data_IF_987724397512
#
_entry.id   IF_987724397512
#
_cell.length_a   1.000
_cell.length_b   1.000
_cell.length_c   1.000
_cell.angle_alpha   90.00
_cell.angle_beta   90.00
_cell.angle_gamma   90.00
#
_symmetry.space_group_name_H-M   'P 1'
#
loop_
_entity.id
_entity.type
_entity.pdbx_description
1 polymer ?
#
# COMPACT_ATOMS: atom_id res chain seq x y z
N UNK A 1 -10.05 -25.67 20.53
CA UNK A 1 -9.27 -24.87 20.66
C UNK A 1 -9.47 -23.46 19.85
N UNK A 2 -10.06 -22.68 19.86
CA UNK A 2 -10.32 -21.62 19.11
C UNK A 2 -8.88 -20.78 19.28
N UNK A 3 -8.12 -20.72 18.18
CA UNK A 3 -6.54 -19.36 17.91
C UNK A 3 -7.59 -18.15 18.38
N UNK A 4 -7.44 -17.58 19.24
CA UNK A 4 -7.45 -16.27 19.96
C UNK A 4 -6.82 -15.04 18.77
N UNK A 5 -7.10 -15.07 17.96
CA UNK A 5 -6.59 -13.87 17.11
C UNK A 5 -6.36 -12.81 18.08
N UNK A 6 -5.22 -12.11 18.78
CA UNK A 6 -5.49 -10.71 19.28
C UNK A 6 -6.09 -9.97 19.03
N UNK A 7 -7.24 -9.41 19.95
CA UNK A 7 -8.10 -8.51 19.42
C UNK A 7 -7.71 -6.96 18.82
N UNK A 8 -6.23 -7.23 18.91
CA UNK A 8 -5.46 -5.38 18.18
C UNK A 8 -5.46 -5.49 16.80
N UNK A 9 -5.12 -7.09 16.90
CA UNK A 9 -4.81 -7.69 15.33
C UNK A 9 -5.96 -7.95 14.55
N UNK A 10 -7.23 -8.22 15.06
CA UNK A 10 -9.03 -8.19 14.18
C UNK A 10 -9.29 -6.59 14.31
N UNK A 11 -8.88 -5.67 15.22
CA UNK A 11 -9.06 -4.56 15.23
C UNK A 11 -8.38 -3.98 14.14
N UNK A 12 -6.76 -4.09 13.78
CA UNK A 12 -6.31 -3.68 12.74
C UNK A 12 -6.30 -4.11 11.26
N UNK A 13 -7.06 -5.30 11.38
CA UNK A 13 -7.60 -5.90 10.25
C UNK A 13 -9.01 -4.95 9.57
N UNK A 14 -9.89 -4.55 10.95
CA UNK A 14 -11.31 -4.00 10.54
C UNK A 14 -10.46 -2.43 9.77
N UNK A 15 -9.94 -2.03 10.82
CA UNK A 15 -9.69 -0.42 10.15
C UNK A 15 -8.58 -0.24 8.82
N UNK A 16 -8.17 -1.58 8.55
CA UNK A 16 -7.60 -1.76 7.13
C UNK A 16 -8.43 -2.00 5.95
N UNK A 17 -9.78 -2.76 6.20
CA UNK A 17 -10.41 -2.72 5.32
C UNK A 17 -11.55 -1.40 5.10
N UNK A 18 -11.68 -0.73 6.59
CA UNK A 18 -12.69 0.52 5.89
C UNK A 18 -11.71 1.45 5.29
N UNK A 19 -10.35 1.55 5.85
CA UNK A 19 -9.48 2.96 5.23
C UNK A 19 -9.30 2.73 3.89
N UNK A 20 -9.13 1.49 3.74
CA UNK A 20 -8.73 1.20 2.27
C UNK A 20 -10.17 1.42 1.19
N UNK A 21 -11.34 1.04 1.88
CA UNK A 21 -12.74 1.02 1.05
C UNK A 21 -13.02 2.46 0.70
N UNK A 22 -11.98 3.54 1.28
CA UNK A 22 -12.27 5.23 0.49
C UNK A 22 -11.25 5.34 -0.49
N UNK A 23 -10.62 4.71 -0.59
CA UNK A 23 -9.86 4.38 -2.27
C UNK A 23 -10.36 4.49 -2.93
N UNK A 24 -11.35 3.90 -3.75
CA UNK A 24 -12.08 4.44 -4.78
C UNK A 24 -13.19 5.68 -4.89
N UNK A 25 -13.78 5.90 -3.52
CA UNK A 25 -14.53 7.23 -4.03
C UNK A 25 -13.71 8.27 -3.82
N UNK A 26 -12.37 8.42 -3.56
CA UNK A 26 -11.32 9.80 -3.00
C UNK A 26 -10.89 9.34 -4.60
N UNK A 27 -10.53 8.19 -5.36
CA UNK A 27 -9.70 8.47 -6.54
C UNK A 27 -10.69 8.97 -7.50
N UNK A 28 -12.19 8.70 -7.39
CA UNK A 28 -13.20 9.00 -8.32
C UNK A 28 -13.06 10.76 -8.19
N UNK A 29 -13.27 11.36 -7.28
CA UNK A 29 -13.39 12.57 -6.82
C UNK A 29 -12.17 13.36 -7.60
N UNK A 30 -10.96 13.11 -7.69
CA UNK A 30 -10.08 13.61 -8.16
C UNK A 30 -9.76 13.59 -9.77
N UNK A 31 -9.40 14.92 -10.61
CA UNK A 31 -9.04 15.19 -11.92
C UNK A 31 -7.59 14.37 -12.19
N UNK A 32 -6.84 14.34 -11.66
CA UNK A 32 -5.49 13.99 -12.13
C UNK A 32 -5.42 12.50 -12.35
N UNK A 33 -4.74 12.00 -13.42
CA UNK A 33 -4.39 10.36 -13.79
C UNK A 33 -4.61 9.53 -12.49
N UNK A 34 -5.12 8.40 -12.43
CA UNK A 34 -4.97 7.68 -11.28
C UNK A 34 -3.46 6.99 -10.92
N UNK A 35 -2.51 6.75 -12.00
CA UNK A 35 -1.00 6.46 -11.77
C UNK A 35 -0.69 7.50 -10.84
N UNK A 36 -0.78 8.50 -11.25
CA UNK A 36 -0.26 9.87 -10.30
C UNK A 36 -0.99 10.22 -9.03
N UNK A 37 -1.70 9.50 -9.06
CA UNK A 37 -2.67 9.69 -7.44
C UNK A 37 -2.38 8.37 -6.28
N UNK A 38 -1.68 7.15 -7.32
CA UNK A 38 -0.86 6.44 -6.50
C UNK A 38 0.65 6.80 -6.82
N UNK A 39 1.43 7.03 -7.26
CA UNK A 39 2.92 7.74 -6.92
C UNK A 39 2.51 9.04 -5.80
N UNK A 40 1.78 10.07 -5.58
CA UNK A 40 1.48 10.96 -4.80
C UNK A 40 1.24 10.40 -3.59
N UNK A 41 0.41 9.46 -3.31
CA UNK A 41 0.04 8.83 -2.33
C UNK A 41 1.13 7.67 -1.60
N UNK A 42 1.94 7.24 -2.46
CA UNK A 42 2.95 6.53 -1.78
C UNK A 42 4.48 7.98 -1.33
N UNK A 43 4.81 8.44 -2.20
CA UNK A 43 5.54 9.72 -1.78
C UNK A 43 5.34 10.28 -0.50
N UNK A 44 3.90 10.81 -0.35
CA UNK A 44 3.12 11.37 0.88
C UNK A 44 3.43 10.55 1.67
N UNK A 45 3.17 9.21 1.74
CA UNK A 45 3.55 8.08 2.88
C UNK A 45 4.46 8.09 3.45
N UNK A 46 5.64 8.15 2.17
CA UNK A 46 7.24 8.10 2.81
C UNK A 46 7.78 9.27 3.54
N UNK A 47 7.27 10.44 3.17
CA UNK A 47 7.47 12.23 3.65
C UNK A 47 6.70 11.95 5.06
N UNK A 48 5.79 11.02 5.11
CA UNK A 48 5.45 11.52 6.35
C UNK A 48 5.51 11.07 8.12
N UNK A 49 5.58 9.36 7.36
CA UNK A 49 6.26 7.98 7.95
C UNK A 49 7.77 7.99 7.96
N UNK A 50 8.63 8.77 7.73
CA UNK A 50 10.37 8.71 7.10
C UNK A 50 10.62 9.92 8.68
N UNK A 51 10.34 10.93 8.72
CA UNK A 51 10.21 12.02 9.68
C UNK A 51 10.17 10.98 11.29
N UNK A 52 8.65 10.73 10.88
CA UNK A 52 8.19 10.04 12.19
C UNK A 52 8.85 8.81 13.01
N UNK A 53 9.71 7.90 11.98
CA UNK A 53 10.44 7.05 12.12
C UNK A 53 11.83 7.20 12.46
N UNK A 54 12.29 8.38 12.36
CA UNK A 54 13.48 9.12 12.48
C UNK A 54 13.31 9.39 13.94
N UNK A 55 12.32 10.34 14.32
CA UNK A 55 12.30 10.72 15.48
C UNK A 55 11.88 9.65 16.79
N UNK A 56 10.99 8.94 16.22
CA UNK A 56 10.53 7.83 17.21
C UNK A 56 11.24 6.44 17.02
N UNK A 57 11.90 6.33 16.51
CA UNK A 57 12.81 4.93 16.20
C UNK A 57 13.94 5.21 16.19
N UNK A 58 14.68 6.44 16.45
CA UNK A 58 16.40 6.93 15.85
C UNK A 58 17.05 5.66 16.15
N UNK A 59 17.07 4.94 17.14
CA UNK A 59 18.08 3.94 17.34
C UNK A 59 17.56 2.88 16.67
N UNK A 60 16.45 2.64 16.28
CA UNK A 60 16.57 1.00 15.44
C UNK A 60 17.22 1.79 13.57
N UNK A 61 16.55 2.96 13.35
CA UNK A 61 17.56 3.06 11.99
C UNK A 61 18.53 3.61 11.94
N UNK A 62 19.51 4.35 13.28
CA UNK A 62 20.92 4.03 13.67
C UNK A 62 21.56 2.81 13.33
N UNK A 63 20.94 2.24 14.60
CA UNK A 63 21.25 0.52 14.26
C UNK A 63 21.23 -0.64 12.79
N UNK A 64 20.55 -0.11 11.74
CA UNK A 64 20.22 -0.87 10.49
C UNK A 64 21.43 0.08 9.86
N UNK A 65 21.48 1.66 9.95
CA UNK A 65 22.90 2.40 8.92
C UNK A 65 24.26 2.43 9.94
N UNK A 66 24.38 2.18 10.95
CA UNK A 66 25.79 1.92 11.02
C UNK A 66 26.30 0.48 11.18
N UNK A 67 25.22 -0.50 10.59
CA UNK A 67 25.31 -2.29 10.40
C UNK A 67 26.01 -2.79 11.73
N UNK A 68 25.76 -1.90 13.12
CA UNK A 68 25.90 -2.56 14.25
C UNK A 68 24.75 -3.52 14.56
N UNK A 69 23.70 -3.46 14.06
CA UNK A 69 23.13 -4.87 13.43
C UNK A 69 23.96 -5.49 12.54
N UNK A 70 25.48 -6.18 12.82
CA UNK A 70 26.59 -6.61 12.08
C UNK A 70 26.14 -6.53 10.44
N UNK A 71 26.40 -5.71 9.64
CA UNK A 71 26.07 -6.37 7.98
C UNK A 71 25.77 -8.08 8.09
N UNK A 72 24.66 -7.75 7.40
CA UNK A 72 24.24 -9.34 6.44
C UNK A 72 25.05 -10.41 6.69
N UNK A 73 24.62 -11.15 8.50
CA UNK A 73 24.50 -12.20 8.62
C UNK A 73 23.64 -12.94 7.73
N UNK A 74 23.63 -13.80 6.84
CA UNK A 74 23.00 -14.82 6.14
C UNK A 74 21.31 -14.82 5.69
N UNK A 75 21.09 -14.90 7.65
CA UNK A 75 19.46 -14.45 7.75
C UNK A 75 19.28 -13.35 7.76
N UNK A 76 19.56 -12.37 7.61
CA UNK A 76 19.07 -10.75 7.36
C UNK A 76 18.78 -10.48 6.05
N UNK A 77 19.55 -10.65 5.98
CA UNK A 77 19.04 -10.29 3.93
C UNK A 77 17.49 -10.98 3.53
N UNK A 78 17.49 -11.74 3.77
CA UNK A 78 16.02 -12.69 3.67
C UNK A 78 15.20 -11.91 4.19
N UNK A 79 14.50 -11.24 4.45
CA UNK A 79 13.29 -9.62 5.51
C UNK A 79 13.65 -8.85 4.17
N UNK A 80 14.63 -8.21 4.49
CA UNK A 80 14.61 -6.81 3.70
C UNK A 80 14.52 -7.33 1.73
N UNK A 81 15.06 -8.41 1.36
CA UNK A 81 14.48 -8.94 0.05
C UNK A 81 12.98 -9.36 -0.34
N UNK A 82 12.67 -10.05 1.06
CA UNK A 82 11.41 -9.98 0.88
C UNK A 82 10.41 -8.71 1.30
N UNK A 83 10.92 -7.58 1.46
CA UNK A 83 10.96 -6.58 1.91
C UNK A 83 10.85 -5.32 1.09
N UNK A 84 11.54 -5.49 -0.18
CA UNK A 84 11.91 -4.89 -1.41
C UNK A 84 10.92 -5.42 -2.45
N UNK A 85 10.90 -6.99 -2.52
CA UNK A 85 9.99 -8.14 -3.78
C UNK A 85 8.81 -7.17 -3.56
N UNK A 86 8.09 -7.19 -2.25
CA UNK A 86 6.77 -7.14 -1.78
C UNK A 86 6.54 -5.55 -1.79
N UNK A 87 7.52 -4.36 -1.80
CA UNK A 87 7.14 -3.08 -2.46
C UNK A 87 7.07 -2.67 -3.85
N UNK A 88 7.94 -3.84 -4.73
CA UNK A 88 8.01 -3.59 -5.94
C UNK A 88 6.72 -4.77 -6.41
N UNK A 89 6.39 -5.68 -5.82
CA UNK A 89 4.77 -6.51 -6.11
C UNK A 89 3.83 -5.20 -6.08
N UNK A 90 3.70 -4.05 -4.52
CA UNK A 90 2.81 -3.23 -4.42
C UNK A 90 3.10 -2.47 -5.72
N UNK A 91 3.86 -2.02 -6.10
CA UNK A 91 4.08 -0.38 -7.23
C UNK A 91 3.64 -1.51 -9.13
N UNK A 92 3.93 -2.59 -9.06
CA UNK A 92 3.47 -3.38 -10.24
C UNK A 92 1.96 -3.42 -10.20
N UNK A 93 1.55 -4.27 -8.90
CA UNK A 93 0.10 -3.74 -8.94
C UNK A 93 -0.61 -2.58 -9.06
N UNK A 94 -0.01 -1.60 -8.96
CA UNK A 94 -1.28 0.17 -9.11
C UNK A 94 -0.39 0.19 -10.38
N UNK A 95 0.82 -0.12 -10.81
CA UNK A 95 0.76 -0.02 -12.64
C UNK A 95 -0.05 -0.35 -13.26
N UNK A 96 -0.46 -1.88 -13.44
CA UNK A 96 -0.59 -2.76 -13.81
C UNK A 96 -2.66 -2.58 -13.82
N UNK A 97 -2.85 -2.52 -12.55
CA UNK A 97 -4.33 -2.12 -12.29
C UNK A 97 -5.28 -0.55 -12.61
N UNK A 98 -4.00 0.35 -12.65
CA UNK A 98 -4.42 2.07 -13.02
C UNK A 98 -3.87 1.58 -14.32
N UNK A 99 -3.32 0.84 -14.95
CA UNK A 99 -3.08 1.11 -17.13
C UNK A 99 -4.62 -0.26 -17.34
N UNK A 100 -4.90 -1.25 -16.30
CA UNK A 100 -5.69 -2.35 -16.78
C UNK A 100 -7.08 -0.90 -16.83
N UNK A 101 -7.55 -0.23 -16.27
CA UNK A 101 -8.55 0.16 -16.18
C UNK A 101 -9.04 1.16 -17.47
N UNK A 102 -7.84 1.79 -18.14
CA UNK A 102 -8.08 2.05 -19.28
C UNK A 102 -7.83 1.56 -20.92
N UNK A 103 -7.60 0.43 -20.45
CA UNK A 103 -7.92 -0.71 -21.47
C UNK A 103 -9.02 -1.31 -21.72
N UNK A 104 -9.53 -1.97 -20.30
CA UNK A 104 -10.44 -2.94 -20.17
C UNK A 104 -11.92 -1.67 -19.62
N UNK A 105 -13.03 -2.52 -19.61
CA UNK A 105 -13.99 -1.93 -18.63
C UNK A 105 -13.07 -1.70 -16.90
N UNK A 106 -13.83 -0.80 -16.72
CA UNK A 106 -13.47 -0.90 -14.95
C UNK A 106 -14.11 -1.78 -14.02
N UNK A 107 -15.46 -1.92 -14.62
CA UNK A 107 -15.92 -3.32 -14.08
C UNK A 107 -14.80 -4.50 -14.47
N UNK A 108 -14.67 -4.85 -15.15
CA UNK A 108 -13.74 -6.63 -15.79
C UNK A 108 -12.79 -6.33 -15.17
N UNK A 109 -11.71 -4.90 -15.26
CA UNK A 109 -10.50 -4.63 -14.74
C UNK A 109 -10.21 -4.71 -12.76
N UNK A 110 -11.52 -4.57 -11.95
CA UNK A 110 -11.82 -4.50 -10.88
C UNK A 110 -12.58 -5.96 -10.37
N UNK A 111 -13.23 -6.38 -11.31
CA UNK A 111 -13.87 -8.24 -11.31
C UNK A 111 -12.20 -8.93 -11.45
N UNK A 112 -11.37 -8.80 -12.20
CA UNK A 112 -10.36 -9.70 -12.54
C UNK A 112 -9.08 -9.05 -11.28
N UNK A 113 -9.12 -8.43 -10.99
CA UNK A 113 -8.51 -7.74 -9.32
C UNK A 113 -8.78 -8.32 -8.63
N UNK A 114 -10.11 -8.62 -8.08
CA UNK A 114 -10.82 -9.29 -7.05
C UNK A 114 -10.44 -10.85 -7.24
N UNK A 115 -9.86 -11.60 -8.24
CA UNK A 115 -9.22 -12.65 -7.90
C UNK A 115 -7.91 -13.02 -7.06
N UNK A 116 -7.44 -11.74 -6.28
CA UNK A 116 -6.32 -11.38 -5.49
C UNK A 116 -6.14 -12.88 -4.26
N UNK A 117 -7.50 -13.19 -3.73
CA UNK A 117 -7.26 -13.50 -2.96
C UNK A 117 -7.03 -15.27 -3.54
N UNK A 118 -7.23 -15.59 -4.39
CA UNK A 118 -7.60 -16.78 -5.00
C UNK A 118 -6.09 -17.01 -5.54
N UNK A 119 -4.92 -16.24 -6.27
CA UNK A 119 -3.74 -16.14 -6.56
C UNK A 119 -3.12 -16.47 -5.13
N UNK A 120 -3.45 -15.19 -3.99
CA UNK A 120 -2.79 -16.12 -2.17
C UNK A 120 -3.29 -17.13 -1.70
N UNK A 121 -4.08 -17.92 -1.92
CA UNK A 121 -4.41 -19.04 -1.75
C UNK A 121 -3.76 -20.07 -2.29
N UNK A 122 -3.12 -19.81 -3.68
CA UNK A 122 -2.35 -20.47 -4.64
C UNK A 122 -0.95 -20.86 -3.81
N UNK A 123 -0.36 -19.08 -3.82
CA UNK A 123 1.09 -19.12 -2.93
C UNK A 123 1.12 -19.69 -1.54
N UNK A 124 0.02 -19.66 -1.13
CA UNK A 124 0.20 -20.41 0.82
C UNK A 124 0.24 -21.98 0.33
N UNK A 125 -0.99 -22.48 -0.76
CA UNK A 125 -0.57 -23.65 -1.22
C UNK A 125 1.05 -24.12 -1.80
N UNK A 126 1.40 -23.35 -2.53
CA UNK A 126 2.82 -23.93 -2.95
C UNK A 126 3.63 -23.56 -2.04
N UNK A 127 3.54 -22.82 -1.10
CA UNK A 127 4.60 -23.03 0.19
C UNK A 127 4.07 -23.59 1.19
N UNK A 128 3.49 -24.72 0.56
CA UNK A 128 3.11 -26.27 1.55
C UNK A 128 2.03 -25.90 2.54
N UNK A 129 1.24 -24.83 2.79
CA UNK A 129 -0.17 -24.75 3.77
C UNK A 129 -1.53 -24.76 2.76
N UNK A 130 -1.66 -26.41 3.69
CA UNK A 130 -2.65 -26.78 3.32
C UNK A 130 -4.42 -25.98 3.55
N UNK A 131 -4.70 -25.33 2.18
CA UNK A 131 -5.94 -24.52 2.00
C UNK A 131 -7.19 -25.31 2.22
N UNK A 132 -7.84 -25.31 2.88
CA UNK A 132 -9.23 -26.18 3.57
C UNK A 132 -10.29 -25.66 2.05
N UNK A 133 -10.97 -27.22 1.85
CA UNK A 133 -11.80 -27.00 0.52
C UNK A 133 -12.96 -25.89 0.74
N UNK A 134 -13.57 -25.57 2.45
CA UNK A 134 -14.69 -24.49 2.28
C UNK A 134 -14.05 -23.16 1.98
N UNK A 135 -12.58 -23.11 2.48
CA UNK A 135 -11.97 -21.66 1.97
C UNK A 135 -11.86 -21.61 0.43
N UNK A 136 -11.82 -22.72 0.02
CA UNK A 136 -11.69 -22.67 -2.08
C UNK A 136 -13.11 -21.96 -2.19
N UNK A 137 -14.23 -23.19 -1.33
CA UNK A 137 -15.81 -22.42 -1.82
C UNK A 137 -16.27 -21.63 -1.35
N UNK A 138 -15.58 -20.80 0.15
CA UNK A 138 -15.89 -19.17 0.17
C UNK A 138 -15.10 -17.95 -0.56
N UNK A 139 -14.54 -18.65 -1.40
CA UNK A 139 -12.94 -17.83 -2.24
C UNK A 139 -13.40 -17.63 -3.62
N UNK A 140 -14.38 -18.81 -4.04
CA UNK A 140 -15.26 -18.50 -4.82
C UNK A 140 -16.24 -17.79 -5.17
N UNK A 141 -17.19 -17.97 -4.17
CA UNK A 141 -18.40 -17.32 -3.43
C UNK A 141 -17.93 -15.68 -3.47
N UNK A 142 -17.14 -15.21 -2.76
CA UNK A 142 -16.72 -13.89 -2.73
C UNK A 142 -15.95 -13.14 -3.98
N UNK A 143 -15.41 -13.94 -4.59
CA UNK A 143 -14.96 -13.69 -6.58
C UNK A 143 -15.96 -13.49 -7.33
N UNK A 144 -16.77 -14.42 -7.32
CA UNK A 144 -17.95 -14.13 -7.69
C UNK A 144 -18.94 -13.37 -7.72
N UNK A 145 -19.21 -13.21 -6.25
CA UNK A 145 -19.64 -11.55 -5.92
C UNK A 145 -19.31 -10.57 -6.40
N UNK A 146 -17.96 -10.36 -6.07
CA UNK A 146 -17.17 -8.91 -6.51
C UNK A 146 -17.35 -8.84 -8.51
N UNK A 147 -17.20 -9.95 -8.69
CA UNK A 147 -17.66 -9.79 -10.44
C UNK A 147 -19.32 -9.52 -10.71
N UNK A 148 -20.00 -9.66 -9.55
CA UNK A 148 -21.25 -9.52 -9.97
C UNK A 148 -21.62 -8.90 -9.58
N UNK A 149 -21.13 -7.92 -8.69
CA UNK A 149 -21.48 -6.44 -7.78
C UNK A 149 -20.92 -5.55 -8.47
N UNK A 150 -19.63 -5.55 -9.83
CA UNK A 150 -18.90 -4.66 -10.68
C UNK A 150 -19.70 -4.60 -11.91
N UNK A 151 -20.74 -5.48 -11.96
CA UNK A 151 -20.84 -5.49 -13.37
C UNK A 151 -20.60 -5.58 -14.65
N UNK A 152 -20.14 -7.13 -14.87
CA UNK A 152 -19.46 -7.17 -15.56
C UNK A 152 -19.77 -6.89 -17.50
N UNK A 153 -18.79 -5.91 -17.63
CA UNK A 153 -19.11 -5.78 -19.70
C UNK A 153 -17.62 -5.97 -19.72
N UNK A 154 -18.12 -7.06 -20.65
CA UNK A 154 -16.78 -7.93 -21.61
C UNK A 154 -16.86 -6.93 -22.79
N UNK A 155 -15.92 -6.08 -22.97
CA UNK A 155 -15.55 -5.69 -24.11
C UNK A 155 -14.24 -7.00 -24.98
N UNK A 156 -14.69 -6.55 -26.16
CA UNK A 156 -13.52 -7.26 -27.10
C UNK A 156 -12.63 -6.79 -28.11
N UNK A 157 -11.79 -7.31 -28.03
CA UNK A 157 -11.00 -5.86 -28.90
C UNK A 157 -9.20 -6.73 -28.50
N UNK A 158 -7.82 -6.73 -29.26
CA UNK A 158 -6.40 -6.43 -28.29
C UNK A 158 -6.52 -5.58 -27.54
N UNK A 159 -6.54 -4.54 -27.52
CA UNK A 159 -6.38 -3.82 -26.36
C UNK A 159 -7.10 -4.01 -24.93
N UNK A 160 -8.72 -4.66 -25.04
CA UNK A 160 -9.39 -5.40 -24.24
C UNK A 160 -8.46 -6.24 -23.07
N UNK A 161 -8.11 -7.31 -24.25
CA UNK A 161 -7.34 -8.36 -23.72
C UNK A 161 -6.14 -8.04 -22.95
N UNK A 162 -5.23 -6.97 -23.77
CA UNK A 162 -4.27 -6.86 -22.87
C UNK A 162 -4.44 -6.15 -21.37
N UNK A 163 -5.57 -5.68 -21.32
CA UNK A 163 -6.02 -4.71 -19.99
C UNK A 163 -6.54 -5.57 -19.15
N UNK A 164 -6.87 -7.06 -19.60
CA UNK A 164 -7.99 -8.50 -18.69
C UNK A 164 -6.05 -8.94 -18.53
N UNK A 165 -5.43 -9.33 -19.19
CA UNK A 165 -4.02 -9.30 -18.66
C UNK A 165 -3.33 -8.75 -17.46
N UNK A 166 -3.33 -7.47 -18.01
CA UNK A 166 -2.42 -6.66 -16.88
C UNK A 166 -3.57 -6.75 -15.86
N UNK A 167 -4.92 -6.47 -15.46
CA UNK A 167 -5.70 -6.45 -14.61
C UNK A 167 -5.18 -7.93 -13.71
N UNK A 168 -5.03 -9.01 -13.90
CA UNK A 168 -4.88 -10.47 -13.25
C UNK A 168 -3.24 -10.30 -13.09
N UNK A 169 -2.79 -9.72 -13.91
CA UNK A 169 -1.33 -9.42 -13.17
C UNK A 169 -1.29 -8.75 -12.27
N UNK A 170 -2.42 -7.53 -11.93
CA UNK A 170 -1.68 -6.70 -11.09
C UNK A 170 -2.66 -7.72 -9.48
N UNK A 171 -3.50 -8.31 -9.90
CA UNK A 171 -4.06 -9.38 -8.77
C UNK A 171 -2.91 -10.45 -8.38
N UNK A 172 -1.95 -11.09 -9.38
CA UNK A 172 -0.93 -12.04 -8.85
C UNK A 172 0.01 -10.98 -7.97
N UNK A 173 0.19 -9.79 -8.29
CA UNK A 173 0.84 -8.71 -7.85
C UNK A 173 0.52 -8.57 -6.72
N UNK A 174 -0.85 -8.07 -6.35
CA UNK A 174 -1.08 -7.65 -4.96
C UNK A 174 -0.70 -8.67 -3.98
N UNK A 175 -1.10 -9.97 -4.25
CA UNK A 175 -1.12 -11.18 -4.00
C UNK A 175 0.17 -11.51 -3.47
N UNK A 176 1.54 -11.40 -4.22
CA UNK A 176 3.01 -11.37 -3.93
C UNK A 176 2.67 -10.35 -3.25
N UNK A 177 2.33 -9.04 -3.38
CA UNK A 177 2.91 -8.56 -2.17
C UNK A 177 2.47 -8.62 -0.63
N UNK A 178 1.18 -9.46 -0.70
CA UNK A 178 0.63 -9.67 0.74
C UNK A 178 1.56 -10.70 0.98
N UNK A 179 1.67 -11.81 0.78
CA UNK A 179 2.73 -12.73 0.83
C UNK A 179 3.83 -12.50 1.31
N UNK A 180 5.11 -11.91 0.58
CA UNK A 180 5.95 -11.43 0.63
C UNK A 180 6.14 -10.57 2.14
N UNK A 181 5.11 -9.79 2.09
CA UNK A 181 4.92 -8.73 3.11
C UNK A 181 5.06 -9.62 4.83
N UNK A 182 3.69 -10.79 4.62
CA UNK A 182 4.04 -11.63 5.57
C UNK A 182 5.41 -12.17 6.32
N UNK A 183 6.06 -12.54 5.17
CA UNK A 183 7.12 -12.83 5.08
C UNK A 183 8.33 -12.31 6.05
N UNK A 184 8.00 -10.58 5.32
CA UNK A 184 9.30 -9.31 5.93
C UNK A 184 8.90 -8.83 7.27
N UNK A 185 7.31 -9.01 7.80
CA UNK A 185 7.19 -8.32 8.61
C UNK A 185 6.96 -9.28 10.23
N UNK A 186 7.49 -10.38 10.22
CA UNK A 186 8.70 -11.33 11.27
C UNK A 186 9.47 -10.73 11.74
N UNK A 187 10.40 -10.04 10.83
CA UNK A 187 11.59 -9.50 11.90
C UNK A 187 11.88 -7.86 11.53
N UNK A 188 11.06 -7.21 11.21
CA UNK A 188 10.89 -6.01 10.57
C UNK A 188 9.73 -5.49 11.20
N UNK A 189 10.22 -4.37 12.48
CA UNK A 189 8.76 -3.42 12.61
C UNK A 189 7.95 -2.72 11.61
N UNK A 190 6.82 -2.88 11.88
CA UNK A 190 5.45 -2.07 11.16
C UNK A 190 6.07 -0.86 10.34
N UNK A 191 6.15 0.52 11.36
CA UNK A 191 6.93 1.68 11.01
C UNK A 191 7.91 1.89 10.07
N UNK A 192 9.11 0.91 9.97
CA UNK A 192 9.84 0.95 9.35
C UNK A 192 9.94 0.23 7.94
N UNK A 193 8.73 -0.80 7.55
CA UNK A 193 8.53 -1.57 6.53
C UNK A 193 7.46 -0.63 6.38
N UNK A 194 6.86 0.00 6.37
CA UNK A 194 6.06 0.96 6.03
C UNK A 194 6.46 2.12 5.80
N UNK A 195 7.39 2.64 6.10
CA UNK A 195 8.33 3.83 5.76
C UNK A 195 9.59 3.15 4.12
N UNK A 196 9.69 2.24 4.13
CA UNK A 196 10.42 1.29 3.26
C UNK A 196 10.08 0.77 2.37
N UNK A 197 8.44 0.47 2.45
CA UNK A 197 7.58 0.12 1.35
C UNK A 197 6.89 1.01 0.09
N UNK A 198 7.03 2.52 1.15
CA UNK A 198 6.17 3.67 0.55
C UNK A 198 7.02 4.00 -0.32
N UNK A 199 8.75 4.40 0.45
CA UNK A 199 9.83 4.94 -0.69
C UNK A 199 9.93 4.17 -1.94
N UNK A 200 9.98 2.93 -1.80
CA UNK A 200 10.46 1.92 -2.92
C UNK A 200 9.35 1.78 -4.10
N UNK A 201 7.71 1.56 -3.63
CA UNK A 201 6.74 1.72 -4.13
C UNK A 201 6.66 3.14 -5.12
N UNK A 202 6.91 4.23 -4.46
CA UNK A 202 6.72 5.68 -4.30
C UNK A 202 7.67 5.46 -6.43
N UNK A 203 8.82 5.29 -5.86
CA UNK A 203 10.29 5.97 -6.38
C UNK A 203 10.01 4.75 -7.83
N UNK A 204 9.43 3.82 -7.51
CA UNK A 204 9.28 2.50 -8.86
C UNK A 204 8.12 3.43 -9.54
N UNK A 205 6.84 4.11 -8.88
CA UNK A 205 5.93 4.61 -9.87
C UNK A 205 6.31 6.07 -10.68
N UNK A 206 7.36 6.92 -9.82
CA UNK A 206 7.68 7.67 -10.47
C UNK A 206 8.29 7.70 -11.60
N UNK A 207 9.08 6.69 -11.45
CA UNK A 207 9.53 5.95 -12.89
C UNK A 207 8.96 5.69 -13.94
N UNK A 208 7.71 5.14 -13.40
CA UNK A 208 6.46 4.79 -14.71
C UNK A 208 5.98 5.96 -15.11
N UNK A 209 5.44 6.70 -14.29
CA UNK A 209 4.94 8.41 -14.67
C UNK A 209 5.57 9.16 -15.62
N UNK A 210 7.08 8.90 -14.95
CA UNK A 210 7.86 9.98 -16.06
C UNK A 210 7.79 8.79 -17.46
N UNK A 211 8.26 7.57 -17.43
CA UNK A 211 8.12 6.85 -18.71
C UNK A 211 7.22 6.97 -19.30
N UNK A 212 6.00 7.40 -19.02
CA UNK A 212 4.79 7.39 -19.14
C UNK A 212 4.24 8.99 -19.50
N UNK A 213 5.12 9.56 -19.39
CA UNK A 213 4.84 11.35 -19.30
C UNK A 213 3.29 11.91 -19.08
N UNK A 214 3.44 11.27 -17.90
CA UNK A 214 2.11 11.53 -17.08
C UNK A 214 2.38 12.66 -16.27
N UNK A 215 1.33 13.66 -16.24
CA UNK A 215 1.78 15.30 -15.35
C UNK A 215 1.28 14.69 -14.06
N UNK A 216 2.76 15.23 -12.96
CA UNK A 216 2.67 14.75 -11.75
C UNK A 216 2.39 16.29 -10.69
N UNK A 217 2.31 17.31 -11.30
CA UNK A 217 1.50 18.98 -10.87
C UNK A 217 0.76 19.68 -11.86
N UNK A 218 0.66 20.66 -11.43
CA UNK A 218 -0.81 21.19 -11.74
C UNK A 218 -2.25 21.09 -11.44
N UNK A 219 -2.43 20.18 -9.96
CA UNK A 219 -3.28 19.64 -9.89
C UNK A 219 -4.42 20.80 -9.05
N UNK A 220 -5.96 20.45 -9.49
CA UNK A 220 -7.10 21.09 -9.22
C UNK A 220 -7.42 21.16 -7.20
N UNK A 221 -8.04 21.72 -6.73
CA UNK A 221 -7.99 21.51 -5.68
C UNK A 221 -8.93 20.27 -4.79
N UNK A 222 -9.40 19.82 -5.78
CA UNK A 222 -10.41 18.55 -5.48
C UNK A 222 -9.70 17.07 -5.60
N UNK A 223 -8.29 17.43 -6.67
CA UNK A 223 -7.21 16.56 -6.71
C UNK A 223 -6.34 16.68 -5.11
N UNK A 224 -6.18 17.67 -4.67
CA UNK A 224 -5.40 17.98 -3.14
C UNK A 224 -6.41 17.16 -2.39
N UNK A 225 -7.30 17.59 -2.27
CA UNK A 225 -8.11 16.99 -1.17
C UNK A 225 -8.33 15.64 -1.61
N UNK A 226 -8.54 14.98 -2.30
CA UNK A 226 -8.64 13.59 -2.22
C UNK A 226 -7.09 12.68 -2.13
N UNK A 227 -5.80 13.79 -2.48
CA UNK A 227 -4.50 13.29 -1.97
C UNK A 227 -4.42 12.91 -0.41
N UNK A 228 -4.88 14.38 0.24
CA UNK A 228 -4.69 13.93 1.60
C UNK A 228 -5.59 13.28 2.24
N UNK A 229 -6.65 12.64 1.37
CA UNK A 229 -8.01 11.61 2.13
C UNK A 229 -6.86 10.47 2.03
N UNK A 230 -6.96 10.31 0.44
CA UNK A 230 -5.59 8.89 0.23
C UNK A 230 -4.64 9.08 1.20
N UNK A 231 -3.82 9.87 1.86
CA UNK A 231 -2.88 9.64 2.59
C UNK A 231 -3.17 9.33 3.84
N UNK A 232 -4.41 10.11 4.58
CA UNK A 232 -4.76 9.93 5.77
C UNK A 232 -5.25 8.51 6.21
N UNK A 233 -6.46 7.81 5.06
CA UNK A 233 -7.32 6.89 5.24
C UNK A 233 -6.38 5.67 4.89
N UNK A 234 -6.32 5.45 3.50
CA UNK A 234 -5.80 4.22 2.73
C UNK A 234 -4.42 3.93 2.67
N UNK A 235 -3.46 5.27 3.00
CA UNK A 235 -1.98 4.98 3.01
C UNK A 235 -1.49 4.80 4.51
N UNK A 236 -1.88 5.91 5.48
CA UNK A 236 -1.61 5.34 6.77
C UNK A 236 -2.19 4.64 7.32
N UNK A 237 -3.17 4.94 7.68
CA UNK A 237 -4.33 3.78 8.83
C UNK A 237 -4.53 2.58 7.85
N UNK A 238 -4.93 2.52 6.32
CA UNK A 238 -5.27 1.57 5.62
C UNK A 238 -4.26 0.73 5.51
N UNK A 239 -2.81 0.58 4.48
CA UNK A 239 -1.19 -0.15 4.64
C UNK A 239 -0.68 -0.52 5.62
N UNK A 240 -1.00 0.79 6.54
CA UNK A 240 -0.28 0.66 8.03
C UNK A 240 -0.93 -0.69 8.67
N UNK A 241 -2.43 -0.64 8.93
CA UNK A 241 -3.13 -1.56 10.06
C UNK A 241 -2.92 -2.70 9.30
N UNK A 242 -2.61 -2.96 7.60
CA UNK A 242 -2.87 -3.87 7.02
C UNK A 242 -1.15 -4.79 7.05
N UNK A 243 -0.43 -4.02 6.91
CA UNK A 243 1.29 -4.37 7.51
C UNK A 243 1.38 -4.66 8.98
N UNK A 244 0.18 -3.78 10.01
CA UNK A 244 0.41 -4.79 11.37
C UNK A 244 0.26 -5.46 11.39
N UNK A 245 -1.54 -5.70 10.83
CA UNK A 245 -1.97 -7.66 10.65
C UNK A 245 -1.12 -8.33 9.95
N UNK A 246 -0.56 -8.44 9.28
CA UNK A 246 0.45 -9.21 8.26
C UNK A 246 1.81 -9.81 9.00
N UNK A 247 1.73 -8.89 9.81
CA UNK A 247 3.14 -9.47 10.99
C UNK A 247 1.93 -10.45 11.91
N UNK A 248 1.01 -10.86 12.50
CA UNK A 248 0.47 -11.39 13.15
C UNK A 248 -0.78 -12.32 12.60
N UNK A 249 -1.12 -12.00 11.52
CA UNK A 249 -2.01 -12.97 10.43
C UNK A 249 -1.80 -13.45 9.38
N UNK A 250 -2.65 -14.61 8.57
CA UNK A 250 -2.40 -15.09 7.32
C UNK A 250 -2.39 -14.09 6.59
N UNK A 251 -1.85 -14.22 5.28
CA UNK A 251 -2.09 -13.46 4.45
C UNK A 251 -3.06 -13.68 3.56
N UNK A 252 -3.47 -14.67 3.45
CA UNK A 252 -4.88 -15.51 2.54
C UNK A 252 -6.11 -14.91 3.56
N UNK A 253 -6.12 -14.72 4.91
CA UNK A 253 -7.10 -14.09 5.82
C UNK A 253 -7.26 -12.72 5.21
N UNK A 254 -6.29 -11.63 5.43
CA UNK A 254 -6.25 -10.53 4.73
C UNK A 254 -6.75 -9.91 3.72
N UNK A 255 -6.11 -11.11 2.84
CA UNK A 255 -6.87 -10.83 0.85
C UNK A 255 -8.37 -11.28 0.91
N UNK A 256 -8.53 -12.19 1.37
CA UNK A 256 -10.14 -12.43 1.87
C UNK A 256 -10.68 -11.52 2.24
N UNK A 257 -10.19 -11.09 3.34
CA UNK A 257 -10.99 -9.60 4.10
C UNK A 257 -10.87 -8.43 3.16
N UNK A 258 -9.87 -8.17 2.51
CA UNK A 258 -10.27 -7.29 1.32
C UNK A 258 -10.94 -7.01 0.36
N UNK A 259 -11.98 -8.30 0.26
CA UNK A 259 -12.73 -8.18 -0.73
C UNK A 259 -13.76 -7.33 0.54
N UNK A 260 -14.27 -7.18 1.22
CA UNK A 260 -15.00 -6.47 1.84
C UNK A 260 -14.91 -4.82 1.71
N UNK A 261 -13.56 -4.93 1.12
CA UNK A 261 -13.81 -3.31 0.56
C UNK A 261 -14.76 -2.64 -0.32
N UNK A 262 -15.64 -4.07 -1.05
CA UNK A 262 -16.67 -3.42 -2.20
C UNK A 262 -17.26 -2.99 -1.76
N UNK A 263 -18.09 -3.91 -0.72
CA UNK A 263 -19.43 -3.36 0.48
C UNK A 263 -19.35 -2.55 1.20
N UNK A 264 -18.44 -2.15 1.28
CA UNK A 264 -17.75 -1.32 2.86
C UNK A 264 -17.88 0.20 1.74
N UNK A 265 -17.21 0.34 0.82
CA UNK A 265 -17.05 1.40 -0.45
C UNK A 265 -18.37 1.51 -0.36
N UNK A 266 -19.17 0.87 -1.05
CA UNK A 266 -20.82 0.91 -1.47
C UNK A 266 -21.89 1.76 -0.37
N UNK A 267 -21.19 1.10 0.71
CA UNK A 267 -21.80 1.58 1.74
C UNK A 267 -21.64 3.14 2.25
N UNK A 268 -20.40 3.43 2.21
CA UNK A 268 -19.76 4.80 2.41
C UNK A 268 -20.22 5.65 1.50
N UNK A 269 -20.35 5.56 0.15
CA UNK A 269 -20.53 6.49 -0.96
C UNK A 269 -22.02 6.63 -0.48
N UNK A 270 -23.20 5.92 -0.22
CA UNK A 270 -24.28 5.78 0.04
C UNK A 270 -24.25 6.98 1.42
N UNK A 271 -23.74 6.66 2.37
CA UNK A 271 -24.13 7.39 3.79
C UNK A 271 -23.55 8.92 3.31
N UNK A 272 -21.90 8.92 2.83
CA UNK A 272 -21.33 10.13 2.89
C UNK A 272 -21.40 11.01 1.45
N UNK A 273 -22.22 10.72 0.50
CA UNK A 273 -21.55 10.97 -0.74
C UNK A 273 -23.68 11.58 -1.24
N UNK A 274 -24.56 10.94 -0.83
CA UNK A 274 -25.44 10.35 -1.16
C UNK A 274 -26.39 9.53 -2.22
N UNK A 275 -24.97 8.65 -2.66
CA UNK A 275 -25.05 8.22 -4.23
C UNK A 275 -26.15 6.69 -3.78
N UNK A 276 -27.08 6.45 -4.54
CA UNK A 276 -27.89 5.32 -4.54
C UNK A 276 -26.70 3.97 -4.87
N UNK A 277 -26.80 2.80 -3.97
CA UNK A 277 -26.52 1.82 -4.64
C UNK A 277 -27.27 1.01 -5.93
N UNK A 278 -26.66 0.55 -6.77
CA UNK A 278 -27.54 -0.08 -7.57
C UNK A 278 -28.12 -1.21 -7.19
N UNK A 279 -29.38 -1.56 -7.73
CA UNK A 279 -30.49 -2.47 -7.14
C UNK A 279 -29.46 -3.36 -7.43
N UNK A 280 -29.09 -3.71 -8.49
CA UNK A 280 -28.50 -5.48 -9.32
C UNK A 280 -27.04 -5.86 -9.11
N UNK A 281 -26.66 -4.31 -7.80
CA UNK A 281 -25.01 -4.67 -7.32
C UNK A 281 -25.21 -5.48 -6.16
N UNK A 282 -26.63 -5.21 -5.61
CA UNK A 282 -26.74 -5.85 -4.12
C UNK A 282 -26.83 -7.45 -3.87
N UNK A 283 -27.21 -8.41 -5.06
CA UNK A 283 -26.89 -9.74 -4.85
C UNK A 283 -25.04 -10.19 -5.14
N UNK A 284 -24.54 -9.82 -5.31
CA UNK A 284 -22.89 -9.30 -5.75
C UNK A 284 -22.42 -9.00 -4.03
N UNK A 285 -22.81 -7.98 -3.66
CA UNK A 285 -22.34 -7.71 -2.15
C UNK A 285 -22.86 -8.74 -1.00
N UNK A 286 -23.99 -8.66 -1.65
CA UNK A 286 -23.97 -9.80 -0.63
C UNK A 286 -23.70 -11.50 -0.47
N UNK A 287 -23.47 -11.67 -1.59
CA UNK A 287 -22.19 -12.91 -2.16
C UNK A 287 -20.70 -12.80 -1.58
N UNK A 288 -20.36 -11.36 -1.52
CA UNK A 288 -18.67 -11.20 -1.19
C UNK A 288 -19.06 -11.35 0.42
N UNK A 289 -19.72 -11.08 1.15
CA UNK A 289 -20.20 -11.20 2.80
C UNK A 289 -20.53 -12.59 3.18
N UNK A 290 -20.97 -13.13 2.26
CA UNK A 290 -21.22 -14.77 2.56
C UNK A 290 -20.00 -15.52 1.88
N UNK A 291 -18.91 -15.35 1.03
CA UNK A 291 -17.90 -15.77 1.06
C UNK A 291 -16.47 -15.64 2.08
N UNK A 292 -16.60 -14.39 2.21
CA UNK A 292 -15.89 -13.96 3.42
C UNK A 292 -15.78 -14.23 4.56
N UNK A 293 -17.44 -14.69 4.91
CA UNK A 293 -17.81 -15.20 6.55
C UNK A 293 -17.56 -16.75 5.84
N UNK A 294 -17.74 -17.38 4.83
CA UNK A 294 -17.39 -19.07 5.10
C UNK A 294 -15.84 -19.15 5.12
N UNK A 295 -14.63 -18.18 4.83
CA UNK A 295 -13.34 -18.39 4.54
C UNK A 295 -12.88 -17.83 6.28
N UNK A 296 -13.34 -16.87 6.99
CA UNK A 296 -13.20 -16.21 8.33
C UNK A 296 -13.76 -17.61 9.71
N UNK A 297 -14.66 -17.89 9.37
CA UNK A 297 -15.27 -19.33 9.94
C UNK A 297 -14.74 -20.53 9.69
N UNK A 298 -13.99 -20.88 8.70
CA UNK A 298 -13.11 -22.71 8.05
C UNK A 298 -11.89 -21.89 9.16
N UNK A 299 -11.63 -20.87 9.60
CA UNK A 299 -10.19 -21.15 9.84
C UNK A 299 -9.12 -21.48 11.10
N UNK A 300 -9.74 -23.06 11.20
CA UNK A 300 -9.29 -24.18 11.59
C UNK A 300 -8.10 -25.18 11.10
N UNK A 301 -8.32 -24.52 9.85
CA UNK A 301 -7.57 -25.27 8.63
C UNK A 301 -5.93 -24.29 8.33
N UNK A 302 -6.15 -23.71 7.88
CA UNK A 302 -4.63 -22.51 7.82
C UNK A 302 -3.65 -22.20 9.13
N UNK A 303 -3.39 -23.28 9.53
CA UNK A 303 -2.55 -23.07 11.06
C UNK A 303 -1.12 -22.90 9.85
N UNK A 304 -0.60 -21.70 9.87
CA UNK A 304 0.63 -21.44 9.65
C UNK A 304 1.62 -22.59 10.76
N UNK A 305 1.66 -23.32 9.61
CA UNK A 305 2.73 -24.73 11.15
C UNK A 305 3.78 -23.50 11.96
N UNK A 306 3.72 -24.56 13.29
CA UNK A 306 4.11 -24.46 14.36
C UNK A 306 5.75 -24.25 13.28
N UNK A 307 6.13 -23.42 13.42
CA UNK A 307 7.49 -23.13 12.89
C UNK A 307 8.80 -23.73 14.74
N UNK A 308 7.86 -24.93 14.89
CA UNK A 308 9.66 -25.57 15.61
C UNK A 308 10.30 -25.11 14.76
N UNK A 309 10.84 -24.00 14.92
CA UNK A 309 12.51 -23.78 15.20
C UNK A 309 13.36 -25.13 16.35
N UNK A 310 13.71 -25.45 14.88
CA UNK A 310 14.76 -27.27 15.22
C UNK A 310 15.32 -26.91 16.59
N UNK A 311 14.14 -27.22 17.26
CA UNK A 311 14.84 -27.94 18.44
C UNK A 311 16.31 -28.67 18.56
N UNK A 312 17.38 -28.13 18.57
CA UNK A 312 18.50 -28.92 18.22
C UNK A 312 18.81 -29.74 19.36
N UNK A 313 18.48 -31.28 18.64
CA UNK A 313 18.60 -32.07 19.73
C UNK A 313 20.01 -31.86 20.45
N UNK A 314 20.34 -32.35 21.89
CA UNK A 314 21.35 -32.18 22.49
C UNK A 314 22.79 -31.57 22.09
N UNK A 315 22.50 -29.69 22.85
CA UNK A 315 23.68 -29.70 23.71
C UNK A 315 24.10 -30.06 24.59
N UNK A 316 24.77 -30.87 25.23
CA UNK A 316 24.74 -30.93 26.58
C UNK A 316 25.14 -29.35 27.77
N UNK A 317 24.87 -29.69 28.65
CA UNK A 317 24.92 -28.40 29.77
C UNK A 317 26.28 -27.84 29.83
N UNK A 318 26.45 -26.76 29.59
CA UNK A 318 27.53 -25.69 29.50
C UNK A 318 28.16 -25.95 30.83
N UNK A 319 29.03 -26.75 31.09
CA UNK A 319 30.23 -26.39 32.33
C UNK A 319 29.53 -25.01 33.00
N UNK A 320 29.56 -25.06 34.17
CA UNK A 320 29.13 -23.57 35.04
C UNK A 320 30.78 -23.17 34.90
N UNK A 321 30.78 -21.90 34.39
CA UNK A 321 32.20 -21.00 34.45
C UNK A 321 32.76 -21.07 36.12
N UNK A 322 33.27 -21.60 36.48
CA UNK A 322 34.57 -21.18 37.31
C UNK A 322 35.08 -20.12 37.39
N UNK A 323 34.91 -19.22 38.73
CA UNK A 323 35.20 -17.60 38.94
C UNK A 323 36.66 -17.49 38.61
N UNK A 324 36.80 -16.92 37.86
CA UNK A 324 37.84 -16.47 37.02
C UNK A 324 38.71 -15.39 38.08
N UNK A 325 39.91 -16.34 38.56
CA UNK A 325 40.28 -15.27 39.87
C UNK A 325 41.28 -14.61 39.08
N UNK A 326 41.74 -13.59 38.85
CA UNK A 326 42.77 -12.40 38.22
C UNK A 326 43.78 -12.71 38.85
N UNK A 327 44.95 -13.58 38.17
CA UNK A 327 46.17 -13.54 38.54
C UNK A 327 47.09 -12.16 38.28
N UNK A 328 47.17 -11.41 39.63
CA UNK A 328 47.96 -10.43 39.40
C UNK A 328 49.54 -10.79 38.90
N UNK A 329 49.81 -10.45 37.95
CA UNK A 329 51.25 -10.38 37.45
C UNK A 329 52.04 -9.35 38.20
N UNK A 330 53.15 -10.02 38.67
CA UNK A 330 53.85 -9.32 39.77
C UNK A 330 54.35 -7.86 39.13
N UNK A 331 54.43 -7.16 40.29
CA UNK A 331 55.03 -5.88 40.73
C UNK A 331 56.15 -5.74 40.26
N UNK A 332 57.03 -5.96 39.55
CA UNK A 332 58.62 -4.98 38.92
C UNK A 332 58.22 -3.88 38.29
N UNK A 333 59.00 -2.66 38.81
CA UNK A 333 59.10 -1.46 38.96
C UNK A 333 59.52 -0.61 37.63
N UNK A 334 58.89 0.20 37.13
CA UNK A 334 59.90 1.19 36.45
C UNK A 334 58.44 2.35 35.38
N UNK A 335 58.80 3.41 36.67
CA UNK A 335 58.18 4.48 35.73
C UNK A 335 59.08 5.06 34.48
N UNK A 336 58.85 5.50 33.60
CA UNK A 336 59.23 6.30 32.66
C UNK A 336 58.03 7.03 31.86
N UNK A 337 57.67 8.69 32.02
CA UNK A 337 56.76 9.59 31.55
C UNK A 337 57.24 9.33 29.75
N UNK A 338 56.56 9.72 29.18
CA UNK A 338 57.08 10.44 27.69
C UNK A 338 55.77 11.29 26.97
N UNK A 339 56.26 12.33 26.84
CA UNK A 339 54.61 13.15 26.49
C UNK A 339 54.83 13.72 24.82
N UNK A 340 54.17 13.39 24.43
CA UNK A 340 53.80 13.49 22.84
C UNK A 340 52.41 14.16 22.41
N UNK A 341 53.11 15.60 22.57
CA UNK A 341 51.99 17.00 21.53
C UNK A 341 50.96 16.45 20.64
N UNK A 342 50.71 16.90 20.61
CA UNK A 342 49.22 18.03 19.62
C UNK A 342 49.99 18.31 18.48
N UNK A 343 49.33 17.82 17.15
CA UNK A 343 48.88 18.88 16.19
C UNK A 343 47.93 18.93 15.09
N UNK A 344 46.93 19.73 15.18
CA UNK A 344 45.38 19.21 14.22
C UNK A 344 46.35 20.78 13.38
N UNK A 345 45.83 20.77 11.67
CA UNK A 345 45.78 21.92 11.01
C UNK A 345 44.30 22.05 10.79
N UNK A 346 44.07 23.69 11.09
CA UNK A 346 42.76 24.09 10.64
C UNK A 346 43.41 24.75 9.22
N UNK A 347 42.34 24.32 8.48
CA UNK A 347 42.36 24.78 6.84
C UNK A 347 40.83 25.75 7.10
N UNK A 348 41.04 26.93 7.40
CA UNK A 348 40.05 27.43 7.00
C UNK A 348 39.57 27.50 5.52
N UNK A 349 37.96 27.18 5.02
CA UNK A 349 37.60 27.68 4.15
C UNK A 349 36.77 28.61 3.62
N UNK A 350 36.99 30.13 3.17
CA UNK A 350 36.48 30.98 2.81
C UNK A 350 35.27 30.91 1.78
N UNK A 351 34.62 30.14 1.94
CA UNK A 351 33.56 30.10 0.57
C UNK A 351 32.77 31.62 0.50
N UNK A 352 32.88 32.52 -0.90
CA UNK A 352 32.10 33.75 -1.44
C UNK A 352 31.08 33.28 -1.82
N UNK A 353 30.41 34.18 -1.27
CA UNK A 353 28.67 34.12 -1.77
C UNK A 353 28.54 34.79 -3.68
N UNK A 354 27.75 33.95 -4.16
CA UNK A 354 27.62 34.72 -5.50
C UNK A 354 26.44 36.17 -4.99
N UNK A 355 26.35 37.22 -5.65
CA UNK A 355 25.52 37.76 -5.58
C UNK A 355 24.54 37.69 -5.90
N UNK A 356 22.81 38.02 -5.51
CA UNK A 356 22.07 37.72 -6.18
C UNK A 356 21.70 38.64 -7.44
N UNK A 357 20.95 38.05 -8.04
CA UNK A 357 20.40 39.24 -9.42
C UNK A 357 19.34 39.93 -8.87
N UNK A 358 18.89 41.04 -9.71
CA UNK A 358 18.34 42.24 -9.19
C UNK A 358 17.00 41.71 -9.91
N UNK A 359 15.91 42.22 -9.42
CA UNK A 359 14.40 42.10 -9.77
C UNK A 359 13.73 42.86 -11.04
N UNK A 360 13.94 42.36 -12.48
CA UNK A 360 13.32 43.11 -13.15
C UNK A 360 12.03 42.86 -13.50
N UNK A 361 11.50 45.07 -13.53
CA UNK A 361 9.99 45.01 -13.67
C UNK A 361 9.27 44.32 -15.02
N UNK A 362 8.14 43.75 -14.54
CA UNK A 362 6.89 43.07 -15.24
C UNK A 362 6.06 43.95 -15.76
N UNK A 363 6.40 44.05 -17.25
CA UNK A 363 5.22 44.69 -17.53
C UNK A 363 3.85 43.82 -18.15
N UNK A 364 2.92 45.44 -17.70
CA UNK A 364 1.51 44.89 -17.57
C UNK A 364 0.97 44.74 -19.00
N UNK A 365 0.96 43.47 -19.54
CA UNK A 365 -0.06 43.42 -20.52
C UNK A 365 -0.59 41.93 -20.90
N UNK A 366 -1.83 41.63 -19.78
CA UNK A 366 -2.57 40.55 -20.40
C UNK A 366 -3.34 40.64 -21.96
N UNK A 367 -3.27 40.50 -22.88
CA UNK A 367 -4.45 39.64 -23.67
C UNK A 367 -5.26 39.17 -23.21
N UNK A 368 -6.86 39.26 -22.67
CA UNK A 368 -7.54 38.44 -22.76
C UNK A 368 -7.94 37.24 -23.54
N UNK A 369 -8.03 35.89 -23.00
CA UNK A 369 -8.47 34.79 -23.70
C UNK A 369 -9.70 34.75 -23.94
N UNK A 370 -10.34 34.76 -25.26
CA UNK A 370 -11.87 34.29 -25.60
C UNK A 370 -12.25 33.06 -25.03
N UNK A 371 -11.78 32.32 -23.98
CA UNK A 371 -12.41 31.00 -23.42
C UNK A 371 -13.08 31.13 -21.94
N UNK A 372 -12.91 32.45 -21.80
CA UNK A 372 -14.00 32.78 -20.47
C UNK A 372 -15.17 33.17 -20.81
N UNK A 373 -16.20 32.26 -21.05
CA UNK A 373 -17.28 32.65 -20.95
C UNK A 373 -18.45 32.19 -19.98
N UNK A 374 -17.93 31.76 -19.21
CA UNK A 374 -18.46 31.20 -17.70
C UNK A 374 -19.73 32.37 -17.06
N UNK A 375 -18.71 33.74 -17.44
CA UNK A 375 -20.12 34.87 -16.66
C UNK A 375 -21.05 34.70 -17.17
N UNK A 376 -22.00 34.34 -17.62
CA UNK A 376 -23.69 34.03 -18.09
C UNK A 376 -24.08 33.48 -17.57
N UNK A 377 -24.00 32.55 -16.83
CA UNK A 377 -24.87 31.51 -15.98
C UNK A 377 -25.51 32.32 -14.76
N UNK A 378 -26.75 32.01 -14.62
CA UNK A 378 -27.93 32.48 -13.89
C UNK A 378 -27.67 31.43 -12.75
N UNK A 379 -28.21 31.96 -11.42
CA UNK A 379 -27.75 30.63 -10.22
C UNK A 379 -28.78 29.57 -9.93
N UNK A 380 -29.92 29.42 -11.02
CA UNK A 380 -30.94 28.04 -11.58
C UNK A 380 -30.32 27.16 -12.14
N UNK A 381 -29.30 27.77 -13.08
CA UNK A 381 -28.67 26.27 -14.07
C UNK A 381 -27.60 26.07 -13.74
N UNK A 382 -27.36 25.70 -12.26
CA UNK A 382 -26.70 24.21 -12.20
C UNK A 382 -26.62 22.64 -12.60
N UNK A 383 -25.82 22.18 -13.77
CA UNK A 383 -26.15 21.24 -13.87
C UNK A 383 -26.03 20.23 -13.13
N UNK A 384 -27.15 19.68 -12.77
CA UNK A 384 -27.03 18.47 -11.74
C UNK A 384 -26.46 17.06 -12.33
N UNK A 385 -25.26 17.15 -11.45
CA UNK A 385 -24.26 15.98 -11.56
C UNK A 385 -24.62 14.66 -11.45
N UNK A 386 -25.26 13.71 -12.04
CA UNK A 386 -25.55 12.19 -11.12
C UNK A 386 -24.39 11.50 -11.16
N UNK A 387 -23.62 11.31 -10.56
CA UNK A 387 -22.82 10.23 -10.48
C UNK A 387 -23.72 8.88 -10.13
N UNK A 388 -23.56 7.68 -10.64
CA UNK A 388 -24.10 6.29 -10.77
C UNK A 388 -22.73 5.34 -10.45
N UNK A 389 -22.96 4.79 -9.24
CA UNK A 389 -21.81 3.64 -8.57
C UNK A 389 -21.82 2.37 -9.27
N UNK A 390 -21.30 1.63 -10.44
CA UNK A 390 -21.50 0.54 -11.05
C UNK A 390 -20.22 -0.48 -10.36
N UNK A 391 -20.09 -0.40 -8.94
CA UNK A 391 -19.21 -1.29 -7.92
C UNK A 391 -17.58 -1.10 -8.77
N UNK A 392 -16.95 -1.14 -7.23
CA UNK A 392 -15.66 -1.28 -7.28
C UNK A 392 -14.47 -0.57 -8.59
N UNK A 393 -14.99 0.29 -9.34
CA UNK A 393 -13.97 1.52 -10.40
C UNK A 393 -15.07 2.89 -10.64
N UNK A 394 -14.35 3.44 -10.96
CA UNK A 394 -14.29 4.84 -11.67
C UNK A 394 -16.06 5.13 -12.08
N UNK A 395 -16.50 5.81 -11.55
CA UNK A 395 -17.87 6.67 -11.97
C UNK A 395 -17.98 7.18 -12.84
N UNK A 396 -18.72 6.86 -13.97
CA UNK A 396 -19.17 7.52 -15.15
C UNK A 396 -20.06 8.52 -14.93
N UNK A 397 -19.30 9.60 -15.52
CA UNK A 397 -20.00 11.00 -15.37
C UNK A 397 -21.07 11.03 -16.72
N UNK A 398 -22.12 10.76 -16.28
CA UNK A 398 -23.39 11.35 -17.44
C UNK A 398 -23.82 12.82 -16.88
N UNK A 399 -23.37 13.73 -18.63
CA UNK A 399 -23.68 14.78 -18.39
C UNK A 399 -25.09 15.18 -18.78
N UNK A 400 -26.30 15.25 -18.39
CA UNK A 400 -27.34 15.51 -18.88
C UNK A 400 -27.56 16.50 -19.71
N UNK A 401 -27.20 16.53 -20.95
CA UNK A 401 -27.95 17.72 -22.01
C UNK A 401 -29.35 17.20 -22.04
N UNK A 402 -29.96 18.38 -22.29
CA UNK A 402 -31.73 18.22 -22.39
C UNK A 402 -32.18 16.64 -23.29
N UNK A 403 -33.13 16.45 -23.04
CA UNK A 403 -33.76 15.72 -24.34
C UNK A 403 -34.06 16.39 -25.57
N UNK A 404 -33.76 16.53 -26.77
CA UNK A 404 -34.27 17.26 -27.55
C UNK A 404 -35.60 16.92 -28.12
N UNK A 405 -36.42 18.44 -27.75
CA UNK A 405 -37.66 18.35 -28.11
C UNK A 405 -37.84 19.01 -29.51
N UNK A 406 -38.53 18.04 -30.25
CA UNK A 406 -38.38 18.63 -31.88
C UNK A 406 -39.30 19.60 -31.91
#
# INVERSE_FOLDING_TARGET
>A
MKSKIDPLTVAAMAVAVVAISATAPLTAAASAAPLAMAFWRNALGFVTLGPFLLILRRREVVRVARGERGLLRRGQWRPLAYGFLAATSLALHFAAFMTSTRMTTVAMSTALVATQPVWQALIAAGQGVRVARRTWAGLTLAVVGAAAAAGLDIQSGGAALTGDLLALAGAVAQAGYTALSQKARTDISTPMYSTVTSLVCGLELLAVCWLADIPLTGFDTSTHLSLLGLLILPQLLGLGSMNFALGKASATTMSVLLLLETPVAALAAWWLMGQGVEPTSIPGLLLIIVGVTVVVTSGDGEQAAPQQGKRRKGTPPYPVHAPYTPQLPPTTGGFTTDERELTTPHRAFTAAWPTSPEPQPFGHHAKRDPRVEWAGLSRDESPTITLTYHGAGAFDTEYSGRPQVE
#
